data_IF_115173219647
#
_entry.id   IF_115173219647
#
_cell.length_a   1.000
_cell.length_b   1.000
_cell.length_c   1.000
_cell.angle_alpha   90.00
_cell.angle_beta   90.00
_cell.angle_gamma   90.00
#
_symmetry.space_group_name_H-M   'P 1'
#
loop_
_entity.id
_entity.type
_entity.pdbx_description
1 polymer ?
#
# COMPACT_ATOMS: atom_id res chain seq x y z
N UNK A 1 4.85 11.16 -16.72
CA UNK A 1 5.79 10.64 -15.78
C UNK A 1 5.78 10.64 -14.27
N UNK A 2 5.56 9.29 -13.53
CA UNK A 2 6.04 9.02 -12.36
C UNK A 2 6.48 8.08 -11.82
N UNK A 3 6.80 8.15 -10.40
CA UNK A 3 7.92 6.67 -9.90
C UNK A 3 7.18 5.50 -8.95
N UNK A 4 7.13 4.56 -9.29
CA UNK A 4 6.53 3.63 -8.50
C UNK A 4 8.15 3.27 -7.53
N UNK A 5 7.34 3.37 -6.80
CA UNK A 5 8.27 2.37 -5.37
C UNK A 5 7.69 1.54 -5.02
N UNK A 6 8.51 0.08 -5.29
CA UNK A 6 7.94 -0.85 -4.50
C UNK A 6 8.10 -1.20 -2.84
N UNK A 7 7.33 -2.30 -2.53
CA UNK A 7 7.50 -2.33 -0.79
C UNK A 7 8.84 -2.69 -0.40
N UNK A 8 9.44 -1.58 0.03
CA UNK A 8 10.96 -1.99 0.49
C UNK A 8 11.30 -1.03 2.15
N UNK A 9 11.18 -1.98 2.79
CA UNK A 9 11.94 -1.35 4.29
C UNK A 9 13.03 -0.02 4.17
N UNK A 10 14.11 -0.42 3.31
CA UNK A 10 14.50 0.46 3.49
C UNK A 10 14.34 1.57 2.32
N UNK A 11 13.92 1.79 1.69
CA UNK A 11 13.20 3.08 0.82
C UNK A 11 12.27 3.95 1.85
N UNK A 12 11.32 2.53 2.43
CA UNK A 12 10.10 3.06 3.41
C UNK A 12 10.74 4.36 4.51
N UNK A 13 11.93 3.51 5.27
CA UNK A 13 12.57 4.44 6.12
C UNK A 13 13.00 5.43 5.76
N UNK A 14 13.48 5.67 4.69
CA UNK A 14 14.48 7.13 3.93
C UNK A 14 13.58 7.95 3.02
N UNK A 15 12.15 7.55 2.69
CA UNK A 15 10.98 8.22 2.21
C UNK A 15 11.32 10.15 1.95
N UNK A 16 11.68 10.39 3.50
CA UNK A 16 12.17 11.83 3.20
C UNK A 16 13.26 12.70 1.72
N UNK A 17 13.81 11.43 1.93
CA UNK A 17 15.16 11.80 0.64
C UNK A 17 14.99 11.70 -0.60
N UNK A 18 13.58 10.37 -0.75
CA UNK A 18 13.34 10.36 -1.85
C UNK A 18 11.92 11.38 -2.72
N UNK A 19 11.54 11.77 -1.25
CA UNK A 19 10.39 13.04 -1.68
C UNK A 19 11.28 14.48 -1.91
N UNK A 20 12.45 14.85 -1.30
CA UNK A 20 12.74 15.76 -1.30
C UNK A 20 13.19 16.25 -3.18
N UNK A 21 13.19 15.30 -3.69
CA UNK A 21 13.95 14.89 -5.12
C UNK A 21 12.67 14.79 -5.80
N UNK A 22 11.98 14.26 -5.82
CA UNK A 22 10.66 13.58 -6.33
C UNK A 22 9.50 15.60 -6.19
N UNK A 23 9.68 16.14 -5.07
CA UNK A 23 8.57 16.93 -4.86
C UNK A 23 9.74 18.41 -5.98
N UNK A 24 11.04 18.28 -5.98
CA UNK A 24 11.52 19.56 -6.34
C UNK A 24 11.15 19.25 -8.05
N UNK A 25 11.18 18.12 -8.70
CA UNK A 25 11.21 17.56 -10.24
C UNK A 25 9.57 17.82 -10.02
N UNK A 26 8.59 17.58 -9.13
CA UNK A 26 7.28 17.57 -9.70
C UNK A 26 7.10 16.57 -10.06
N UNK A 27 7.58 15.45 -9.50
CA UNK A 27 6.95 13.30 -10.03
C UNK A 27 6.32 13.17 -8.88
N UNK A 28 5.04 12.71 -8.92
CA UNK A 28 4.32 11.81 -8.28
C UNK A 28 4.72 10.32 -8.02
N UNK A 29 4.75 10.23 -6.88
CA UNK A 29 5.23 8.57 -6.47
C UNK A 29 4.03 7.66 -6.15
N UNK A 30 4.26 6.59 -6.80
CA UNK A 30 3.15 5.39 -6.74
C UNK A 30 3.61 4.44 -5.62
N UNK A 31 3.24 4.25 -4.48
CA UNK A 31 3.87 3.65 -3.39
C UNK A 31 3.43 2.07 -3.42
N UNK A 32 3.52 1.20 -2.97
CA UNK A 32 3.41 -0.22 -3.10
C UNK A 32 2.92 -0.58 -1.83
N UNK A 33 3.02 0.40 -0.23
CA UNK A 33 1.98 -0.03 0.45
C UNK A 33 2.26 1.51 1.01
N UNK A 34 1.00 1.63 2.50
CA UNK A 34 0.98 2.84 3.01
C UNK A 34 2.08 3.66 3.71
N UNK A 35 3.13 2.78 4.51
CA UNK A 35 4.06 3.55 4.95
C UNK A 35 5.40 4.30 4.17
N UNK A 36 5.32 4.00 3.05
CA UNK A 36 5.91 5.00 2.02
C UNK A 36 4.85 6.24 1.76
N UNK A 37 3.68 6.07 1.70
CA UNK A 37 2.57 7.55 1.93
C UNK A 37 2.87 8.01 2.52
N UNK A 38 2.88 7.89 4.39
CA UNK A 38 3.18 8.13 5.17
C UNK A 38 4.28 9.39 5.62
N UNK A 39 5.27 8.66 5.07
CA UNK A 39 6.81 9.11 4.42
C UNK A 39 7.48 9.86 3.72
N UNK A 40 5.76 10.58 3.22
CA UNK A 40 5.48 11.43 1.92
C UNK A 40 5.67 11.27 0.83
N UNK A 41 5.58 10.09 0.22
CA UNK A 41 4.89 9.74 -0.88
C UNK A 41 3.19 10.03 -0.91
N UNK A 42 2.94 9.99 -2.81
CA UNK A 42 1.78 10.64 -3.06
C UNK A 42 1.01 9.58 -3.19
N UNK A 43 0.60 8.43 -2.96
CA UNK A 43 -0.39 7.79 -3.21
C UNK A 43 0.10 6.23 -3.44
N UNK A 44 -1.11 5.48 -2.56
CA UNK A 44 -0.65 3.36 -2.47
C UNK A 44 -2.11 3.39 -3.65
N UNK A 45 -2.19 2.18 -3.31
CA UNK A 45 -2.74 1.13 -4.26
C UNK A 45 -2.65 -0.18 -3.54
N UNK A 46 -2.20 -0.30 -2.15
CA UNK A 46 -1.50 -1.18 -2.15
C UNK A 46 -2.18 -2.40 -0.91
N UNK A 47 -1.22 -3.42 -0.66
CA UNK A 47 -2.48 -4.27 0.80
C UNK A 47 -2.45 -3.69 2.23
N UNK A 48 -3.57 -4.25 2.61
CA UNK A 48 -4.38 -4.09 3.79
C UNK A 48 -3.27 -4.83 4.54
N UNK A 49 -2.11 -4.45 5.58
CA UNK A 49 -1.82 -5.24 6.23
C UNK A 49 -2.23 -5.81 7.46
N UNK A 50 -3.35 -5.13 7.93
CA UNK A 50 -4.44 -5.74 9.24
C UNK A 50 -5.24 -7.15 8.59
N UNK A 51 -5.99 -6.65 7.39
CA UNK A 51 -6.63 -7.59 6.46
C UNK A 51 -5.95 -8.72 6.45
N UNK A 52 -4.32 -8.39 6.05
CA UNK A 52 -3.54 -9.71 5.54
C UNK A 52 -3.44 -10.76 7.09
N UNK A 53 -2.66 -9.78 8.26
CA UNK A 53 -2.96 -10.45 9.26
C UNK A 53 -3.70 -11.37 9.96
N UNK A 54 -5.54 -10.98 9.75
CA UNK A 54 -6.67 -11.57 9.58
C UNK A 54 -6.99 -12.83 8.89
N UNK A 55 -6.40 -12.80 7.72
CA UNK A 55 -6.08 -14.36 6.61
C UNK A 55 -4.96 -15.11 7.14
N UNK A 56 -3.78 -14.39 7.74
CA UNK A 56 -3.11 -15.64 8.21
C UNK A 56 -3.30 -16.02 9.63
N UNK A 57 -3.85 -15.81 10.32
CA UNK A 57 -4.78 -15.99 11.80
C UNK A 57 -5.59 -17.06 11.24
N UNK A 58 -6.22 -16.90 10.29
CA UNK A 58 -7.43 -18.23 9.95
C UNK A 58 -6.88 -19.21 9.47
N UNK A 59 -5.61 -19.23 8.42
CA UNK A 59 -5.08 -19.82 8.21
C UNK A 59 -4.48 -20.77 9.25
N UNK A 60 -3.91 -19.74 10.00
CA UNK A 60 -3.33 -20.82 11.27
C UNK A 60 -3.83 -21.67 12.30
N UNK A 61 -5.75 -20.80 12.41
CA UNK A 61 -6.68 -21.82 12.52
C UNK A 61 -6.65 -23.24 12.16
N UNK A 62 -6.79 -23.03 10.67
CA UNK A 62 -7.26 -24.38 10.04
C UNK A 62 -5.97 -25.41 10.74
N UNK A 63 -4.87 -24.90 10.46
CA UNK A 63 -3.28 -25.86 10.71
C UNK A 63 -3.72 -26.19 12.46
N UNK A 64 -3.39 -25.81 13.43
CA UNK A 64 -3.61 -25.70 14.55
C UNK A 64 -4.80 -26.50 15.39
N UNK A 65 -5.91 -26.27 14.72
CA UNK A 65 -6.86 -26.58 15.39
C UNK A 65 -7.99 -27.27 14.52
N UNK A 66 -8.18 -27.56 12.63
CA UNK A 66 -8.35 -27.99 12.19
C UNK A 66 -7.95 -29.04 11.37
N UNK A 67 -6.88 -29.27 12.20
CA UNK A 67 -5.64 -30.33 11.52
C UNK A 67 -5.70 -30.37 9.92
N UNK A 68 -5.52 -29.53 9.58
CA UNK A 68 -5.43 -28.96 7.69
C UNK A 68 -3.86 -28.95 7.83
N UNK A 69 -3.74 -30.18 6.73
CA UNK A 69 -1.74 -29.87 6.48
C UNK A 69 -1.65 -28.65 5.99
N UNK A 70 -0.65 -27.83 5.96
CA UNK A 70 -0.25 -26.74 5.32
C UNK A 70 -0.19 -26.69 3.92
N UNK A 71 -0.07 -27.84 3.61
CA UNK A 71 0.18 -28.02 2.18
C UNK A 71 -1.11 -28.30 1.42
N UNK A 72 -2.33 -28.26 2.09
CA UNK A 72 -3.41 -28.15 1.57
C UNK A 72 -4.38 -26.44 1.39
N UNK A 73 -3.40 -25.86 2.10
CA UNK A 73 -3.82 -24.48 2.71
C UNK A 73 -3.65 -23.79 1.09
N UNK A 74 -3.89 -22.46 0.29
CA UNK A 74 -3.42 -22.07 -0.63
C UNK A 74 -2.68 -21.14 -0.44
N UNK A 75 -1.66 -20.51 -1.00
CA UNK A 75 -1.59 -19.18 -0.85
C UNK A 75 -2.38 -17.81 -1.01
N UNK A 76 -2.73 -17.46 0.26
CA UNK A 76 -3.61 -16.20 1.01
C UNK A 76 -2.88 -15.21 0.07
N UNK A 77 -3.69 -14.02 -1.06
CA UNK A 77 -3.47 -13.16 -1.69
C UNK A 77 -4.57 -12.36 -1.41
N UNK A 78 -4.38 -10.86 -1.58
CA UNK A 78 -5.57 -9.95 -1.29
C UNK A 78 -5.23 -9.83 -2.96
N UNK A 79 -6.50 -9.83 -3.86
CA UNK A 79 -6.70 -9.73 -5.05
C UNK A 79 -7.69 -8.82 -5.64
N UNK A 80 -8.78 -8.78 -4.70
CA UNK A 80 -10.42 -7.34 -4.82
C UNK A 80 -9.47 -6.24 -4.51
N UNK A 81 -10.48 -5.36 -5.53
CA UNK A 81 -10.33 -3.98 -5.16
C UNK A 81 -10.70 -3.45 -3.70
N UNK A 82 -11.71 -4.39 -3.05
CA UNK A 82 -12.18 -3.98 -1.31
C UNK A 82 -10.94 -4.81 -0.84
N UNK A 83 -9.89 -5.30 -0.85
CA UNK A 83 -9.01 -6.02 -0.41
C UNK A 83 -8.23 -4.89 0.49
N UNK A 84 -7.68 -4.23 -0.70
CA UNK A 84 -6.32 -3.21 -1.22
C UNK A 84 -6.91 -1.68 -0.33
N UNK A 85 -5.75 -1.35 0.18
CA UNK A 85 -6.30 -0.13 0.27
C UNK A 85 -5.68 1.08 -0.52
N UNK A 86 -6.83 2.20 -0.32
CA UNK A 86 -5.98 3.33 -1.52
C UNK A 86 -5.70 4.79 -0.10
N UNK A 87 -4.24 4.50 -0.38
CA UNK A 87 -4.34 6.03 0.67
C UNK A 87 -3.29 7.21 0.05
N UNK A 88 -3.78 8.42 -0.10
CA UNK A 88 -3.26 9.43 -0.88
C UNK A 88 -3.03 10.53 0.13
N UNK A 89 -1.70 11.12 0.31
CA UNK A 89 -0.79 12.30 0.53
C UNK A 89 -1.36 13.34 0.11
N UNK A 90 -2.87 13.95 0.48
CA UNK A 90 -3.31 15.12 0.11
C UNK A 90 -2.14 16.57 -0.10
N UNK A 91 -0.92 16.83 0.89
CA UNK A 91 0.13 17.46 0.90
C UNK A 91 0.98 17.92 -0.44
N UNK A 92 1.18 16.24 -0.89
CA UNK A 92 1.95 15.98 -1.89
C UNK A 92 1.15 16.20 -2.83
N UNK A 93 -0.01 15.87 -3.06
CA UNK A 93 -1.18 16.01 -4.29
C UNK A 93 -1.26 17.31 -4.66
N UNK A 94 -1.41 18.30 -3.60
CA UNK A 94 -1.57 20.37 -3.36
C UNK A 94 0.14 19.88 -4.41
N UNK A 95 0.71 20.29 -3.05
CA UNK A 95 2.37 20.24 -3.70
C UNK A 95 2.60 20.13 -5.66
N UNK A 96 2.17 18.70 -5.90
CA UNK A 96 1.82 18.48 -7.31
C UNK A 96 1.29 19.25 -8.36
N UNK A 97 0.43 19.50 -8.03
CA UNK A 97 -0.62 20.21 -8.48
C UNK A 97 -1.69 19.09 -9.20
N UNK A 98 -1.82 18.22 -8.30
CA UNK A 98 -2.70 17.04 -8.80
C UNK A 98 -4.31 16.91 -8.83
N UNK A 99 -5.02 16.67 -9.46
CA UNK A 99 -6.31 16.29 -9.69
C UNK A 99 -6.55 15.25 -9.31
N UNK A 100 -7.00 14.32 -7.71
CA UNK A 100 -7.57 12.96 -7.77
C UNK A 100 -9.16 12.77 -8.58
N UNK A 101 -9.50 11.96 -8.98
CA UNK A 101 -10.30 11.50 -9.50
C UNK A 101 -11.76 10.97 -8.75
N UNK A 102 -13.04 11.60 -8.53
CA UNK A 102 -13.97 11.46 -7.84
C UNK A 102 -14.24 10.29 -7.88
N UNK A 103 -13.90 8.92 -8.56
CA UNK A 103 -13.45 7.68 -8.66
C UNK A 103 -12.55 6.68 -7.73
N UNK A 104 -11.88 7.45 -7.47
CA UNK A 104 -10.68 7.44 -6.75
C UNK A 104 -11.29 7.93 -5.04
N UNK A 105 -11.32 8.61 -5.09
CA UNK A 105 -11.66 9.55 -3.36
C UNK A 105 -12.64 8.60 -2.97
N UNK A 106 -13.74 8.14 -3.89
CA UNK A 106 -15.07 7.21 -3.67
C UNK A 106 -14.65 5.94 -2.77
N UNK A 107 -13.15 5.23 -3.11
CA UNK A 107 -12.86 4.12 -2.46
C UNK A 107 -11.75 4.43 -1.16
N UNK A 108 -11.34 5.59 -1.03
CA UNK A 108 -10.16 5.80 0.04
C UNK A 108 -11.22 5.44 1.57
N UNK A 109 -10.27 4.95 2.21
CA UNK A 109 -10.90 4.32 3.54
C UNK A 109 -10.30 5.36 4.65
#
# INVERSE_FOLDING_TARGET
TAIYIPTDNLIAANMPAVTSVTDEKKIPTICGEAGCVLGGGTITYGVNYYALGKQTANQAIQILFNNVSPSNIPVGMQTSPEELDIVINEESVNKLGITIPDSIKKRMK
#
